data_IF_756641615650
#
_entry.id   IF_756641615650
#
_cell.length_a   1.000
_cell.length_b   1.000
_cell.length_c   1.000
_cell.angle_alpha   90.00
_cell.angle_beta   90.00
_cell.angle_gamma   90.00
#
_symmetry.space_group_name_H-M   'P 1'
#
loop_
_entity.id
_entity.type
_entity.pdbx_description
1 polymer ?
#
# COMPACT_ATOMS: atom_id res chain seq x y z
N UNK A 1 12.96 1.39 -4.16
CA UNK A 1 12.67 2.56 -3.10
C UNK A 1 11.48 1.43 -2.55
N UNK A 2 11.66 1.50 -1.07
CA UNK A 2 10.53 1.40 0.11
C UNK A 2 10.09 2.13 0.95
N UNK A 3 8.69 2.24 0.45
CA UNK A 3 7.84 3.22 0.16
C UNK A 3 7.62 2.95 1.82
N UNK A 4 8.04 2.36 3.10
CA UNK A 4 7.80 2.54 4.30
C UNK A 4 8.47 3.54 5.07
N UNK A 5 10.37 3.22 4.38
CA UNK A 5 11.09 4.15 5.34
C UNK A 5 11.84 4.92 4.30
N UNK A 6 11.18 5.23 3.00
CA UNK A 6 12.30 6.02 1.66
C UNK A 6 13.53 5.28 1.95
N UNK A 7 13.98 4.18 2.31
CA UNK A 7 15.36 3.49 1.74
C UNK A 7 15.30 2.69 0.50
N UNK A 8 16.12 3.84 0.00
CA UNK A 8 17.12 2.82 -1.30
C UNK A 8 17.36 1.67 -1.11
N UNK A 9 16.84 0.37 -1.83
CA UNK A 9 17.42 -0.60 -1.62
C UNK A 9 18.42 -1.07 -2.42
N UNK A 10 19.06 -2.27 -2.93
CA UNK A 10 19.91 -2.76 -3.61
C UNK A 10 18.93 -3.63 -4.22
N UNK A 11 19.57 -3.41 -5.68
CA UNK A 11 18.72 -4.16 -6.35
C UNK A 11 18.71 -6.22 -6.10
N UNK A 12 19.49 -6.48 -5.25
CA UNK A 12 19.57 -8.15 -5.01
C UNK A 12 20.04 -7.50 -3.77
N UNK A 13 19.24 -8.27 -3.04
CA UNK A 13 19.04 -7.95 -1.15
C UNK A 13 19.80 -9.54 -0.97
N UNK A 14 20.32 -9.92 -0.40
CA UNK A 14 20.66 -11.41 -0.11
C UNK A 14 19.67 -11.80 1.35
N UNK A 15 18.74 -10.88 1.90
CA UNK A 15 17.71 -11.33 2.67
C UNK A 15 16.53 -11.76 1.86
N UNK A 16 16.60 -11.54 0.46
CA UNK A 16 15.63 -11.86 0.03
C UNK A 16 14.27 -10.68 -0.09
N UNK A 17 13.38 -10.99 -0.69
CA UNK A 17 12.00 -9.59 -1.30
C UNK A 17 11.78 -9.31 0.15
N UNK A 18 12.67 -8.18 0.73
CA UNK A 18 12.40 -7.52 2.13
C UNK A 18 13.34 -5.92 1.84
N UNK A 19 12.64 -5.00 2.54
CA UNK A 19 13.50 -3.93 2.71
C UNK A 19 15.07 -4.12 3.65
N UNK A 20 16.21 -3.22 3.24
CA UNK A 20 17.50 -3.71 3.92
C UNK A 20 17.11 -3.38 5.56
N UNK A 21 16.22 -2.18 5.70
CA UNK A 21 16.53 -1.31 6.95
C UNK A 21 15.17 -1.63 7.33
N UNK A 22 14.24 -1.02 6.83
CA UNK A 22 12.93 -1.56 7.70
C UNK A 22 12.21 -2.93 7.85
N UNK A 23 12.71 -3.69 7.36
CA UNK A 23 12.38 -4.96 6.99
C UNK A 23 10.56 -5.24 6.11
N UNK A 24 10.32 -4.25 5.96
CA UNK A 24 9.02 -4.36 5.11
C UNK A 24 8.94 -5.08 3.65
N UNK A 25 8.47 -6.70 3.54
CA UNK A 25 8.11 -7.23 2.43
C UNK A 25 7.49 -5.98 1.36
N UNK A 26 8.73 -5.86 0.02
CA UNK A 26 7.52 -5.54 -1.07
C UNK A 26 6.61 -6.39 -1.92
N UNK A 27 5.54 -5.30 -1.82
CA UNK A 27 4.60 -5.96 -2.86
C UNK A 27 5.14 -5.64 -4.80
N UNK A 28 5.22 -6.75 -5.34
CA UNK A 28 5.43 -6.70 -6.72
C UNK A 28 4.03 -6.62 -7.92
N UNK A 29 4.59 -5.56 -8.73
CA UNK A 29 3.04 -5.84 -9.56
C UNK A 29 3.76 -7.30 -10.49
N UNK A 30 2.59 -7.86 -10.79
CA UNK A 30 2.62 -9.83 -11.30
C UNK A 30 2.52 -9.15 -12.61
N UNK A 31 3.19 -8.16 -13.74
CA UNK A 31 3.46 -7.83 -14.90
C UNK A 31 4.79 -7.65 -15.08
N UNK A 32 5.20 -6.11 -14.44
CA UNK A 32 6.66 -5.68 -14.46
C UNK A 32 7.58 -5.66 -13.57
N UNK A 33 6.81 -6.83 -12.68
CA UNK A 33 7.97 -6.69 -11.21
C UNK A 33 7.96 -6.00 -10.29
N UNK A 34 7.76 -4.34 -10.85
CA UNK A 34 8.34 -3.02 -10.69
C UNK A 34 7.44 -3.64 -8.63
N UNK A 35 8.08 -1.98 -7.57
CA UNK A 35 7.10 -2.41 -6.33
C UNK A 35 6.20 -1.31 -6.17
N UNK A 36 5.27 -2.26 -6.22
CA UNK A 36 3.88 -0.93 -5.55
C UNK A 36 4.05 -0.28 -4.28
N UNK A 37 3.74 1.25 -4.45
CA UNK A 37 3.56 2.04 -3.02
C UNK A 37 2.76 1.58 -2.28
N UNK A 38 2.46 0.17 -1.92
CA UNK A 38 2.00 -0.58 -0.80
C UNK A 38 2.63 -0.68 0.32
N UNK A 39 2.04 -0.39 1.17
CA UNK A 39 2.09 -0.63 2.89
C UNK A 39 1.05 -1.33 3.45
N UNK A 40 1.50 -3.07 3.88
CA UNK A 40 1.19 -4.26 4.42
C UNK A 40 0.32 -3.66 5.72
N UNK A 41 -0.44 -4.03 6.41
CA UNK A 41 -1.38 -3.37 7.93
C UNK A 41 -2.12 -4.96 8.12
N UNK A 42 -2.24 -4.88 9.55
CA UNK A 42 -2.80 -6.03 9.79
C UNK A 42 -3.91 -5.04 11.20
N UNK A 43 -4.83 -5.65 11.37
CA UNK A 43 -6.17 -4.92 12.17
C UNK A 43 -6.20 -5.59 13.22
N UNK A 44 -5.74 -4.83 14.32
CA UNK A 44 -6.16 -5.35 15.82
C UNK A 44 -7.17 -6.13 16.06
N UNK A 45 -6.54 -7.30 17.20
CA UNK A 45 -7.49 -8.38 17.41
C UNK A 45 -8.65 -8.12 17.84
N UNK A 46 -9.22 -6.94 18.48
CA UNK A 46 -10.76 -6.99 18.51
C UNK A 46 -11.45 -6.65 17.23
N UNK A 47 -11.30 -6.65 16.27
CA UNK A 47 -11.87 -6.21 14.99
C UNK A 47 -11.89 -7.74 14.03
N UNK A 48 -12.55 -8.21 13.34
CA UNK A 48 -12.88 -9.48 12.75
C UNK A 48 -12.53 -9.11 11.01
N UNK A 49 -12.18 -9.51 10.24
CA UNK A 49 -12.21 -9.22 8.80
C UNK A 49 -13.27 -8.72 8.02
N UNK A 50 -14.34 -9.13 8.48
CA UNK A 50 -15.24 -8.44 7.84
C UNK A 50 -16.00 -7.41 8.46
N UNK A 51 -15.94 -7.07 9.78
CA UNK A 51 -15.89 -6.34 10.39
C UNK A 51 -14.85 -4.47 9.89
N UNK A 52 -13.74 -5.66 9.61
CA UNK A 52 -12.93 -4.16 8.87
C UNK A 52 -13.14 -3.77 7.71
N UNK A 53 -13.91 -4.57 6.87
CA UNK A 53 -14.01 -4.20 5.52
C UNK A 53 -15.72 -3.31 5.66
N UNK A 54 -16.48 -4.12 6.74
CA UNK A 54 -17.13 -3.03 6.43
C UNK A 54 -17.52 -1.75 7.11
N UNK A 55 -16.34 -1.14 8.55
CA UNK A 55 -15.81 -0.05 8.96
C UNK A 55 -15.51 0.75 7.65
N UNK A 56 -14.20 -0.22 6.69
CA UNK A 56 -13.61 0.54 5.41
C UNK A 56 -14.85 0.84 4.44
N UNK A 57 -15.93 0.29 3.92
CA UNK A 57 -16.67 0.48 3.29
C UNK A 57 -17.70 1.48 3.78
N UNK A 58 -17.69 1.82 4.83
CA UNK A 58 -18.61 2.89 5.25
C UNK A 58 -18.12 4.38 5.91
N UNK A 59 -16.63 4.10 5.82
CA UNK A 59 -15.65 5.18 5.82
C UNK A 59 -16.09 6.23 5.24
N UNK A 60 -16.54 7.63 5.69
CA UNK A 60 -17.02 8.88 4.58
C UNK A 60 -15.07 9.48 4.71
N UNK A 61 -14.38 9.58 3.74
CA UNK A 61 -13.70 9.93 3.30
C UNK A 61 -13.61 11.91 4.10
N UNK A 62 -12.90 12.41 5.10
CA UNK A 62 -12.46 13.63 5.82
C UNK A 62 -12.27 14.16 5.00
N UNK A 63 -13.09 15.42 4.10
CA UNK A 63 -12.54 16.13 3.06
C UNK A 63 -10.89 16.58 2.99
N UNK A 64 -10.44 16.31 2.16
CA UNK A 64 -8.90 16.78 2.34
C UNK A 64 -9.04 18.23 1.85
N UNK A 65 -8.61 19.09 2.76
CA UNK A 65 -8.33 20.29 2.35
C UNK A 65 -6.67 20.21 1.41
N UNK A 66 -7.06 21.38 0.54
CA UNK A 66 -6.34 21.37 -0.22
C UNK A 66 -5.00 21.32 -0.42
N UNK A 67 -4.63 20.12 -1.24
CA UNK A 67 -3.50 19.34 -1.80
C UNK A 67 -2.31 19.97 -1.42
N UNK A 68 -1.92 20.87 -0.50
CA UNK A 68 -0.29 20.92 -0.35
C UNK A 68 0.66 20.03 -0.99
N UNK A 69 1.64 20.16 -1.57
CA UNK A 69 2.19 19.90 -2.24
C UNK A 69 2.98 18.61 -1.19
N UNK A 70 2.77 17.96 -0.42
CA UNK A 70 3.17 16.82 0.74
C UNK A 70 5.23 16.39 0.28
N UNK A 71 5.12 16.39 -1.17
CA UNK A 71 6.56 15.45 -1.84
C UNK A 71 7.47 16.30 -2.80
N UNK A 72 8.10 17.46 -1.96
CA UNK A 72 8.93 18.21 -2.76
C UNK A 72 10.76 16.97 -2.88
N UNK A 73 10.93 16.96 -4.39
CA UNK A 73 12.03 16.08 -4.50
C UNK A 73 13.37 17.47 -4.42
N UNK A 74 14.29 17.49 -3.23
CA UNK A 74 15.38 18.57 -3.33
C UNK A 74 16.37 17.37 -4.40
N UNK A 75 17.22 18.22 -4.98
CA UNK A 75 18.06 17.68 -5.70
C UNK A 75 19.38 18.38 -5.01
N UNK A 76 19.95 18.24 -4.20
CA UNK A 76 21.28 18.57 -3.62
C UNK A 76 22.03 17.30 -3.69
N UNK A 77 23.20 17.54 -4.63
CA UNK A 77 23.97 16.28 -5.07
C UNK A 77 23.42 15.46 -5.72
N UNK A 78 24.35 14.24 -6.13
CA UNK A 78 23.95 13.45 -7.13
C UNK A 78 22.93 12.03 -5.95
N UNK A 79 22.60 12.39 -5.41
CA UNK A 79 21.51 11.56 -4.32
C UNK A 79 20.12 12.50 -4.08
N UNK A 80 19.14 11.94 -5.04
CA UNK A 80 17.81 12.08 -4.48
C UNK A 80 17.29 11.89 -3.39
N UNK A 81 17.00 12.65 -2.36
CA UNK A 81 16.23 12.68 -1.38
C UNK A 81 14.97 13.12 -1.28
N UNK A 82 14.23 12.29 -0.87
CA UNK A 82 12.36 12.98 -0.40
C UNK A 82 12.77 13.54 0.76
N UNK A 83 12.37 14.57 0.93
CA UNK A 83 12.20 15.77 2.19
C UNK A 83 10.39 15.75 2.53
N UNK A 84 10.64 15.32 3.60
CA UNK A 84 8.99 15.46 4.65
C UNK A 84 8.97 17.02 4.77
N UNK A 85 8.46 18.38 4.83
CA UNK A 85 7.96 19.24 5.46
C UNK A 85 7.64 19.40 6.86
N UNK A 86 7.63 19.08 7.91
CA UNK A 86 6.46 18.56 8.76
C UNK A 86 6.16 20.02 9.51
N UNK A 87 5.09 20.72 8.81
CA UNK A 87 4.56 22.04 8.73
C UNK A 87 3.59 22.09 9.65
N UNK A 88 2.43 20.86 9.34
CA UNK A 88 0.51 20.84 9.75
C UNK A 88 0.46 20.06 10.78
N UNK A 89 0.26 20.12 11.89
CA UNK A 89 -0.73 18.58 12.54
C UNK A 89 -1.77 18.83 12.98
N UNK A 90 -2.41 19.58 11.67
CA UNK A 90 -3.68 19.19 11.68
C UNK A 90 -4.33 18.27 10.73
N UNK A 91 -3.38 17.68 9.91
CA UNK A 91 -3.78 17.14 8.54
C UNK A 91 -3.10 15.89 8.20
N UNK A 92 -2.14 15.65 9.34
CA UNK A 92 -1.80 14.67 8.50
C UNK A 92 -2.55 12.90 8.70
N UNK A 93 -2.77 11.92 7.91
CA UNK A 93 -3.47 10.88 7.67
C UNK A 93 -2.92 9.95 9.57
N UNK A 94 -3.73 9.95 10.01
CA UNK A 94 -3.12 8.94 10.90
C UNK A 94 -2.58 8.15 10.73
N UNK A 95 -2.68 6.82 9.80
CA UNK A 95 -2.36 5.98 9.13
C UNK A 95 -0.66 6.40 9.01
N UNK A 96 -0.34 7.68 8.38
CA UNK A 96 0.59 7.64 8.25
C UNK A 96 1.78 8.44 9.47
N UNK A 97 1.29 9.11 10.31
CA UNK A 97 1.17 9.05 11.60
C UNK A 97 2.02 8.31 12.39
N UNK A 98 1.13 7.03 12.37
CA UNK A 98 1.98 5.65 12.95
C UNK A 98 2.77 4.65 12.19
N UNK A 99 2.59 4.80 11.03
CA UNK A 99 3.58 4.73 9.70
C UNK A 99 5.27 5.47 10.03
N UNK A 100 5.34 6.50 10.66
CA UNK A 100 6.39 7.48 10.71
C UNK A 100 6.55 6.97 12.76
N UNK A 101 5.69 6.64 13.32
CA UNK A 101 5.79 6.94 14.73
C UNK A 101 6.49 5.52 15.09
N UNK A 102 6.46 4.14 14.21
CA UNK A 102 7.41 2.66 14.54
C UNK A 102 8.50 3.48 14.78
N UNK A 103 9.30 3.13 15.67
CA UNK A 103 11.18 2.98 16.26
C UNK A 103 11.41 2.04 15.51
N UNK A 104 11.63 1.73 14.43
CA UNK A 104 12.85 0.63 14.41
C UNK A 104 13.64 0.58 15.52
N UNK A 105 13.18 -0.03 16.54
CA UNK A 105 14.53 -0.35 17.50
C UNK A 105 14.95 -2.07 17.42
N UNK A 106 15.79 -2.38 16.61
CA UNK A 106 16.00 -3.35 16.15
C UNK A 106 15.85 -3.91 14.98
N UNK A 107 16.96 -4.54 14.45
CA UNK A 107 16.88 -5.33 13.06
C UNK A 107 15.65 -6.82 13.28
N UNK A 108 14.49 -6.18 13.44
CA UNK A 108 13.46 -6.66 13.32
C UNK A 108 12.15 -6.44 12.88
N UNK A 109 11.49 -6.79 12.01
CA UNK A 109 10.09 -7.04 11.14
C UNK A 109 8.81 -6.47 12.09
N UNK A 110 8.70 -4.94 11.84
CA UNK A 110 7.48 -4.92 13.33
C UNK A 110 6.28 -4.67 12.34
N UNK A 111 5.03 -5.16 12.32
CA UNK A 111 4.22 -4.93 11.39
C UNK A 111 2.84 -3.97 11.93
N UNK A 112 2.47 -3.21 11.09
CA UNK A 112 1.48 -1.95 11.29
C UNK A 112 0.23 -2.38 11.67
N UNK A 113 0.06 -2.41 12.94
CA UNK A 113 -0.96 -2.80 13.79
C UNK A 113 -2.10 -1.23 13.68
N UNK A 114 -3.50 -1.78 12.95
CA UNK A 114 -4.02 -0.51 13.13
C UNK A 114 -5.32 -0.76 13.54
N UNK A 115 -6.15 0.11 14.39
CA UNK A 115 -7.23 0.50 15.51
C UNK A 115 -8.37 0.84 14.58
N UNK A 116 -9.52 0.69 15.56
CA UNK A 116 -10.79 0.93 14.52
C UNK A 116 -11.01 2.39 14.04
N UNK A 117 -10.52 3.60 14.93
CA UNK A 117 -9.94 4.58 15.04
C UNK A 117 -9.56 5.19 13.34
N UNK A 118 -8.21 4.61 13.41
CA UNK A 118 -7.93 4.93 12.17
C UNK A 118 -8.45 4.29 10.73
N UNK A 119 -8.90 3.47 11.15
CA UNK A 119 -9.71 2.13 9.94
C UNK A 119 -10.79 3.38 9.70
N UNK A 120 -11.82 3.67 9.95
CA UNK A 120 -12.45 4.98 9.88
C UNK A 120 -12.45 6.29 9.55
N UNK A 121 -10.98 6.68 9.77
CA UNK A 121 -10.28 7.38 8.75
C UNK A 121 -9.71 7.39 7.32
N UNK A 122 -9.73 6.25 7.01
CA UNK A 122 -8.92 5.72 5.68
C UNK A 122 -10.28 5.80 4.66
N UNK A 123 -9.44 6.13 3.21
CA UNK A 123 -10.54 6.26 2.61
C UNK A 123 -10.44 4.67 1.92
N UNK A 124 -11.76 4.32 1.35
CA UNK A 124 -11.56 2.91 0.74
C UNK A 124 -11.25 2.62 -0.34
N UNK A 125 -10.85 3.73 -1.59
CA UNK A 125 -10.35 3.79 -2.43
C UNK A 125 -9.02 3.47 -2.25
N UNK A 126 -8.53 4.17 -0.94
CA UNK A 126 -6.88 3.71 -0.76
C UNK A 126 -6.56 2.14 -0.32
N UNK A 127 -7.22 1.47 0.14
CA UNK A 127 -7.07 0.08 0.31
C UNK A 127 -7.56 -0.72 -0.22
N UNK A 128 -6.40 -1.88 -0.25
CA UNK A 128 -6.71 -3.02 -0.94
C UNK A 128 -6.77 -4.24 0.03
N UNK A 129 -8.12 -4.69 0.23
CA UNK A 129 -8.55 -6.19 0.81
C UNK A 129 -8.22 -7.54 -0.10
N UNK A 130 -6.82 -8.43 0.43
CA UNK A 130 -6.67 -9.92 -0.33
C UNK A 130 -7.75 -10.17 0.51
N UNK A 131 -8.93 -11.17 -0.13
CA UNK A 131 -9.59 -11.87 0.64
C UNK A 131 -9.40 -13.12 0.72
N UNK A 132 -8.53 -14.18 1.37
CA UNK A 132 -8.62 -15.09 1.23
C UNK A 132 -9.25 -16.14 1.58
N UNK A 133 -9.81 -17.78 1.56
CA UNK A 133 -10.68 -18.81 2.12
C UNK A 133 -9.91 -19.07 3.04
N UNK A 134 -10.95 -19.42 4.01
CA UNK A 134 -10.80 -19.74 5.43
C UNK A 134 -9.38 -21.29 5.40
N UNK A 135 -8.74 -21.24 6.10
CA UNK A 135 -8.02 -20.69 7.38
C UNK A 135 -7.34 -19.03 7.52
N UNK A 136 -6.92 -18.57 5.74
CA UNK A 136 -6.04 -18.23 6.08
C UNK A 136 -6.84 -16.50 6.43
N UNK A 137 -6.26 -15.56 6.95
CA UNK A 137 -7.19 -14.41 7.00
C UNK A 137 -6.97 -13.30 6.01
N UNK A 138 -7.50 -12.50 6.11
CA UNK A 138 -7.50 -11.14 5.25
C UNK A 138 -6.32 -10.34 4.80
N UNK A 139 -5.72 -10.13 4.58
CA UNK A 139 -4.33 -9.32 4.20
C UNK A 139 -4.95 -7.99 3.49
N UNK A 140 -4.64 -6.59 4.25
CA UNK A 140 -4.83 -5.08 4.32
C UNK A 140 -3.70 -4.27 3.46
N UNK A 141 -3.59 -4.05 2.53
CA UNK A 141 -2.47 -2.93 2.04
C UNK A 141 -2.84 -1.41 1.82
N UNK A 142 -2.40 -0.30 2.23
CA UNK A 142 -2.96 0.79 1.99
C UNK A 142 -2.08 1.27 0.78
N UNK A 143 -2.42 2.23 -0.40
CA UNK A 143 -1.42 2.71 -0.93
C UNK A 143 -0.56 4.07 -0.15
N UNK A 144 0.11 4.47 -0.46
CA UNK A 144 0.84 5.50 -0.14
C UNK A 144 0.71 6.53 -1.58
N UNK A 145 0.72 6.70 -2.72
CA UNK A 145 0.62 7.03 -3.86
C UNK A 145 -0.69 6.78 -4.91
N UNK A 146 -1.68 7.34 -4.34
CA UNK A 146 -3.79 7.02 -4.99
C UNK A 146 -2.97 7.87 -5.81
N UNK A 147 -2.64 9.44 -5.87
CA UNK A 147 -2.85 10.00 -7.05
C UNK A 147 -1.44 10.11 -8.63
N UNK A 148 -0.56 9.37 -8.10
CA UNK A 148 0.63 8.92 -8.66
C UNK A 148 0.39 7.55 -9.47
N UNK A 149 0.23 6.50 -8.75
CA UNK A 149 -0.17 5.43 -9.21
C UNK A 149 -1.03 4.89 -8.84
N UNK A 150 -1.15 4.06 -10.03
CA UNK A 150 -3.38 3.37 -9.92
C UNK A 150 -2.37 1.75 -10.12
N UNK A 151 -3.24 1.29 -9.19
CA UNK A 151 -3.07 -0.11 -8.63
C UNK A 151 -4.56 -0.72 -8.96
N UNK A 152 -4.77 -2.20 -9.57
CA UNK A 152 -5.48 -2.96 -9.76
C UNK A 152 -5.03 -4.01 -9.27
N UNK A 153 -6.73 -4.70 -8.46
CA UNK A 153 -6.86 -6.13 -8.15
C UNK A 153 -7.60 -6.76 -8.99
N UNK A 154 -7.19 -8.29 -9.53
CA UNK A 154 -7.51 -9.05 -10.31
C UNK A 154 -8.69 -9.54 -9.20
N UNK A 155 -10.02 -9.67 -9.42
CA UNK A 155 -11.28 -10.40 -8.72
C UNK A 155 -11.13 -11.65 -8.60
N UNK A 156 -10.17 -12.32 -9.21
CA UNK A 156 -10.30 -14.13 -9.27
C UNK A 156 -8.92 -14.67 -8.78
N UNK A 157 -7.86 -14.09 -8.79
CA UNK A 157 -6.35 -14.26 -8.31
C UNK A 157 -6.09 -13.46 -7.32
N UNK A 158 -7.17 -12.62 -6.71
CA UNK A 158 -5.99 -11.46 -6.03
C UNK A 158 -4.90 -10.92 -6.22
N UNK A 159 -3.82 -10.76 -7.12
CA UNK A 159 -2.65 -10.11 -7.21
C UNK A 159 -3.18 -8.86 -7.95
N UNK A 160 -2.03 -7.82 -7.29
CA UNK A 160 -1.82 -6.39 -7.67
C UNK A 160 -0.92 -6.51 -8.71
N UNK A 161 -1.77 -5.32 -9.89
CA UNK A 161 -0.58 -4.77 -10.65
C UNK A 161 -1.19 -3.37 -10.98
N UNK A 162 -0.17 -2.54 -11.82
CA UNK A 162 -0.65 -1.34 -12.14
C UNK A 162 -0.97 -1.63 -13.29
N UNK A 163 -2.84 -0.69 -13.14
CA UNK A 163 -3.52 -0.86 -13.67
C UNK A 163 -3.62 -0.61 -15.04
N UNK A 164 -2.32 0.64 -15.53
CA UNK A 164 -2.07 0.63 -17.04
C UNK A 164 -1.80 -0.67 -17.77
N UNK A 165 -0.37 -1.45 -17.18
CA UNK A 165 -0.20 -2.70 -17.80
C UNK A 165 -1.26 -3.36 -17.56
N UNK A 166 -1.84 -3.46 -16.36
CA UNK A 166 -3.28 -4.89 -16.88
C UNK A 166 -4.21 -4.31 -17.59
N UNK A 167 -4.59 -3.39 -17.80
CA UNK A 167 -5.54 -3.06 -18.61
C UNK A 167 -5.00 -3.35 -19.90
N UNK A 168 -3.68 -3.12 -20.30
CA UNK A 168 -2.84 -3.16 -21.35
C UNK A 168 -2.76 -4.63 -22.11
N UNK A 169 -2.91 -5.38 -21.07
CA UNK A 169 -2.47 -7.12 -21.75
C UNK A 169 -3.81 -7.31 -21.40
N UNK A 170 -5.13 -7.25 -20.85
CA UNK A 170 -5.92 -7.56 -20.78
C UNK A 170 -7.12 -6.92 -22.24
N UNK A 171 -6.41 -5.87 -22.76
CA UNK A 171 -7.06 -5.38 -24.02
C UNK A 171 -6.17 -6.51 -25.69
N UNK A 172 -4.89 -7.15 -25.07
CA UNK A 172 -4.21 -7.88 -25.69
C UNK A 172 -4.96 -9.10 -25.73
N UNK A 173 -4.90 -9.67 -24.73
CA UNK A 173 -5.33 -11.00 -24.64
C UNK A 173 -7.00 -11.53 -24.30
N UNK A 174 -7.76 -10.65 -23.60
CA UNK A 174 -9.12 -11.06 -23.15
C UNK A 174 -9.31 -11.04 -22.22
N UNK A 175 -8.09 -11.68 -21.01
CA UNK A 175 -8.05 -12.22 -20.43
C UNK A 175 -6.83 -11.83 -18.92
N UNK A 176 -7.55 -11.92 -17.45
CA UNK A 176 -6.05 -11.31 -16.52
C UNK A 176 -4.84 -12.38 -16.95
N UNK A 177 -3.88 -11.35 -16.92
CA UNK A 177 -2.14 -11.74 -17.48
C UNK A 177 -1.91 -13.05 -16.80
N UNK A 178 -2.17 -13.31 -15.30
CA UNK A 178 -1.60 -13.92 -14.22
C UNK A 178 -2.57 -15.36 -14.20
N UNK A 179 -3.95 -15.46 -13.80
CA UNK A 179 -4.59 -16.87 -13.92
C UNK A 179 -5.70 -16.91 -15.06
N UNK A 180 -5.72 -16.14 -16.20
CA UNK A 180 -6.39 -16.00 -17.81
C UNK A 180 -7.85 -15.81 -17.64
N UNK A 181 -8.59 -15.89 -16.33
CA UNK A 181 -9.77 -15.88 -15.93
C UNK A 181 -10.55 -14.45 -17.06
N UNK A 182 -11.36 -14.34 -17.20
CA UNK A 182 -11.78 -13.21 -17.39
C UNK A 182 -12.86 -12.38 -16.53
N UNK A 183 -12.61 -10.70 -16.60
CA UNK A 183 -13.14 -10.44 -15.77
C UNK A 183 -14.25 -9.57 -16.44
N UNK A 184 -15.54 -10.72 -16.19
CA UNK A 184 -17.05 -10.43 -16.60
C UNK A 184 -17.09 -9.12 -15.43
N UNK A 185 -17.40 -8.09 -16.57
CA UNK A 185 -17.90 -6.65 -15.96
C UNK A 185 -19.77 -7.34 -16.07
N UNK A 186 -20.23 -7.28 -15.11
CA UNK A 186 -21.35 -7.49 -14.62
C UNK A 186 -22.48 -5.84 -14.80
#
# INVERSE_FOLDING_TARGET
MCYRCSTTNPILNPKGNQCVNCQQPFVHSFINFEVLPLVEFMIEEDISDEEAVQILNHAIPLKKSEPVDKWKASLEGNSERLVFNDTDEEGQDPFIGRLLSIEQDGNDFKPIVVSRSILKNMTRSEVYVLEWPKPLRFQFFKTLLPDDVSIIKCLFCQKLFHTDDFELKYLQFGYCPFCREKHREG
#
